data_IF_540314976096
#
_entry.id   IF_540314976096
#
_cell.length_a   1.000
_cell.length_b   1.000
_cell.length_c   1.000
_cell.angle_alpha   90.00
_cell.angle_beta   90.00
_cell.angle_gamma   90.00
#
_symmetry.space_group_name_H-M   'P 1'
#
loop_
_entity.id
_entity.type
_entity.pdbx_description
1 polymer ?
#
# COMPACT_ATOMS: atom_id res chain seq x y z
N UNK A 1 12.52 23.34 0.12
CA UNK A 1 11.75 22.00 -0.49
C UNK A 1 11.62 21.38 1.29
N UNK A 2 9.65 21.50 1.19
CA UNK A 2 9.40 21.13 2.66
C UNK A 2 9.48 19.63 2.24
N UNK A 3 10.29 18.78 3.29
CA UNK A 3 9.78 17.56 2.81
C UNK A 3 9.25 16.76 4.02
N UNK A 4 7.81 16.97 2.92
CA UNK A 4 6.79 16.21 3.51
C UNK A 4 6.91 14.60 3.84
N UNK A 5 7.61 14.36 5.29
CA UNK A 5 7.64 13.00 5.08
C UNK A 5 6.47 12.10 4.96
N UNK A 6 6.76 10.84 3.79
CA UNK A 6 5.54 10.30 3.47
C UNK A 6 4.79 9.73 5.14
N UNK A 7 3.52 9.63 4.64
CA UNK A 7 2.55 9.21 5.98
C UNK A 7 2.83 7.60 5.89
N UNK A 8 3.08 7.42 7.18
CA UNK A 8 3.82 5.88 7.16
C UNK A 8 3.06 5.41 8.04
N UNK A 9 2.36 3.70 7.69
CA UNK A 9 1.65 2.75 8.51
C UNK A 9 2.49 1.77 8.92
N UNK A 10 2.26 1.12 9.65
CA UNK A 10 2.95 -0.05 10.33
C UNK A 10 2.55 -1.45 10.62
N UNK A 11 2.48 -2.33 10.37
CA UNK A 11 1.47 -3.67 11.23
C UNK A 11 2.15 -4.93 11.29
N UNK A 12 2.24 -5.59 12.85
CA UNK A 12 2.88 -6.76 12.49
C UNK A 12 1.44 -7.68 11.89
N UNK A 13 1.84 -8.71 11.19
CA UNK A 13 1.01 -9.47 10.24
C UNK A 13 1.75 -11.11 10.21
N UNK A 14 1.29 -11.89 10.97
CA UNK A 14 1.90 -13.27 11.04
C UNK A 14 3.19 -13.21 11.73
N UNK A 15 3.42 -12.21 12.45
CA UNK A 15 4.72 -11.88 12.99
C UNK A 15 6.24 -11.65 11.70
N UNK A 16 5.54 -11.19 11.19
CA UNK A 16 6.24 -9.87 10.14
C UNK A 16 5.31 -8.90 9.88
N UNK A 17 6.91 -8.03 10.01
CA UNK A 17 6.56 -6.36 9.95
C UNK A 17 5.96 -5.93 8.86
N UNK A 18 5.35 -5.15 8.76
CA UNK A 18 5.16 -4.80 7.00
C UNK A 18 4.45 -3.36 7.46
N UNK A 19 5.25 -2.56 6.39
CA UNK A 19 4.97 -1.24 6.25
C UNK A 19 4.48 -0.82 5.22
N UNK A 20 3.37 0.31 5.07
CA UNK A 20 3.03 1.04 4.00
C UNK A 20 3.65 2.16 3.95
N UNK A 21 4.01 2.89 2.78
CA UNK A 21 4.56 4.31 3.11
C UNK A 21 3.92 5.13 1.71
N UNK A 22 3.28 6.07 1.46
CA UNK A 22 2.79 7.14 1.03
C UNK A 22 3.09 8.88 0.92
N UNK A 23 3.76 8.90 -0.09
CA UNK A 23 3.98 10.43 -0.68
C UNK A 23 3.18 10.91 -1.11
N UNK A 24 2.48 12.18 -0.31
CA UNK A 24 1.71 13.18 -0.37
C UNK A 24 2.07 13.76 -1.88
N UNK A 25 3.11 14.51 -1.71
CA UNK A 25 4.17 14.96 -2.92
C UNK A 25 3.87 14.65 -4.27
N UNK A 26 4.07 12.96 -4.22
CA UNK A 26 4.26 12.62 -5.64
C UNK A 26 3.13 11.41 -5.58
N UNK A 27 2.66 11.22 -4.66
CA UNK A 27 1.32 10.03 -4.68
C UNK A 27 1.87 8.20 -4.96
N UNK A 28 3.37 8.19 -4.48
CA UNK A 28 4.37 7.19 -4.55
C UNK A 28 3.42 5.91 -3.40
N UNK A 29 3.46 5.11 -3.44
CA UNK A 29 3.05 4.00 -2.69
C UNK A 29 4.18 3.33 -2.50
N UNK A 30 4.80 2.85 -1.31
CA UNK A 30 5.58 1.76 -1.15
C UNK A 30 5.25 0.82 -0.39
N UNK A 31 5.32 -0.45 -0.55
CA UNK A 31 5.08 -1.72 0.90
C UNK A 31 6.45 -2.21 1.28
N UNK A 32 6.62 -2.50 2.26
CA UNK A 32 8.10 -2.88 2.93
C UNK A 32 7.81 -4.55 3.77
N UNK A 33 7.95 -5.47 3.75
CA UNK A 33 8.35 -6.29 4.86
C UNK A 33 9.64 -6.38 5.14
N UNK A 34 9.62 -6.47 6.29
CA UNK A 34 11.23 -6.14 7.49
C UNK A 34 12.51 -5.48 6.63
N UNK A 35 11.72 -4.26 6.29
CA UNK A 35 12.35 -3.43 5.47
C UNK A 35 12.19 -3.51 3.74
N UNK A 36 12.66 -4.65 3.71
CA UNK A 36 13.17 -4.60 2.23
C UNK A 36 11.47 -4.10 1.29
N UNK A 37 11.50 -3.50 0.63
CA UNK A 37 10.71 -3.43 -0.76
C UNK A 37 10.32 -4.76 -1.49
N UNK A 38 8.47 -5.05 -1.22
CA UNK A 38 7.80 -5.64 -1.78
C UNK A 38 7.08 -5.35 -3.10
N UNK A 39 6.65 -4.42 -3.01
CA UNK A 39 5.66 -3.32 -4.35
C UNK A 39 5.73 -2.07 -3.86
N UNK A 40 6.07 -1.41 -5.24
CA UNK A 40 6.06 -0.10 -5.37
C UNK A 40 5.01 0.38 -6.30
N UNK A 41 3.99 1.51 -6.53
CA UNK A 41 3.12 1.82 -7.59
C UNK A 41 2.95 3.39 -7.57
N UNK A 42 3.28 4.22 -8.59
CA UNK A 42 3.43 5.62 -8.73
C UNK A 42 1.84 5.60 -9.44
N UNK A 43 1.37 7.20 -9.20
CA UNK A 43 -0.02 7.10 -10.32
C UNK A 43 0.02 6.82 -11.70
N UNK A 44 -1.18 6.23 -11.64
CA UNK A 44 -2.56 6.27 -11.07
C UNK A 44 -2.70 5.03 -10.07
N UNK A 45 -1.65 4.05 -10.24
CA UNK A 45 -1.77 2.64 -9.96
C UNK A 45 -1.86 2.70 -8.26
N UNK A 46 -0.92 3.39 -7.67
CA UNK A 46 -1.18 3.95 -6.09
C UNK A 46 -2.73 4.29 -5.70
N UNK A 47 -3.22 5.36 -6.75
CA UNK A 47 -4.47 5.59 -6.03
C UNK A 47 -5.30 4.71 -6.21
N UNK A 48 -5.47 3.40 -7.20
CA UNK A 48 -6.48 2.67 -7.48
C UNK A 48 -6.75 1.95 -6.40
N UNK A 49 -5.24 1.10 -6.24
CA UNK A 49 -4.86 0.32 -4.95
C UNK A 49 -5.38 0.71 -3.30
N UNK A 50 -5.21 1.95 -3.45
CA UNK A 50 -5.96 2.51 -2.18
C UNK A 50 -7.72 2.79 -2.43
N UNK A 51 -8.37 3.68 -3.74
CA UNK A 51 -9.53 3.81 -3.42
C UNK A 51 -10.18 2.31 -3.53
N UNK A 52 -9.50 0.93 -4.29
CA UNK A 52 -10.28 -0.29 -3.95
C UNK A 52 -10.55 -1.26 -2.30
N UNK A 53 -9.62 -0.51 -1.41
CA UNK A 53 -9.53 -0.79 -0.36
C UNK A 53 -10.80 0.06 0.71
N UNK A 54 -10.36 1.67 0.50
CA UNK A 54 -11.21 2.55 1.10
C UNK A 54 -12.69 2.51 1.08
N UNK A 55 -13.41 1.41 0.37
CA UNK A 55 -14.95 1.96 0.55
C UNK A 55 -15.52 2.39 -0.20
N UNK A 56 -14.60 3.13 -1.43
CA UNK A 56 -15.58 4.60 -1.60
C UNK A 56 -15.66 6.15 -1.10
N UNK A 57 -15.25 5.83 0.02
CA UNK A 57 -15.57 6.76 1.03
C UNK A 57 -14.48 8.40 0.87
N UNK A 58 -13.21 7.61 0.11
CA UNK A 58 -12.50 8.98 0.25
C UNK A 58 -11.48 9.30 -1.09
N UNK A 59 -12.52 9.15 -2.50
CA UNK A 59 -11.95 8.89 -4.12
C UNK A 59 -11.58 10.70 -4.00
N UNK A 60 -10.27 10.91 -4.48
CA UNK A 60 -9.70 12.17 -4.86
C UNK A 60 -9.37 12.90 -3.14
N UNK A 61 -9.30 12.36 -2.34
CA UNK A 61 -9.00 12.66 -1.02
C UNK A 61 -7.43 12.27 -0.53
N UNK A 62 -6.36 12.69 0.01
CA UNK A 62 -5.02 11.92 0.89
C UNK A 62 -5.84 10.23 1.15
N UNK A 63 -4.85 9.72 1.38
CA UNK A 63 -4.99 8.39 2.19
C UNK A 63 -4.72 8.59 3.66
N UNK A 64 -6.13 8.11 4.52
CA UNK A 64 -5.85 7.70 5.89
C UNK A 64 -5.01 6.88 6.53
N UNK A 65 -4.54 6.85 7.21
CA UNK A 65 -3.92 5.56 8.03
C UNK A 65 -4.62 4.21 8.21
N UNK A 66 -5.61 4.56 8.43
CA UNK A 66 -6.78 3.08 8.19
C UNK A 66 -6.92 2.83 6.62
N UNK A 67 -6.93 3.93 5.71
CA UNK A 67 -7.04 3.09 4.37
C UNK A 67 -5.92 2.72 3.96
N UNK A 68 -4.14 3.06 4.24
CA UNK A 68 -3.50 2.24 4.00
C UNK A 68 -3.13 1.06 5.10
N UNK A 69 -3.97 1.11 6.08
CA UNK A 69 -4.09 -0.26 6.80
C UNK A 69 -4.21 -1.42 6.50
N UNK A 70 -5.73 -1.08 5.51
CA UNK A 70 -6.76 -1.91 4.75
C UNK A 70 -5.70 -2.27 3.63
N UNK A 71 -4.96 -1.67 3.18
CA UNK A 71 -4.28 -1.71 2.07
C UNK A 71 -3.59 -2.96 2.31
N UNK A 72 -2.38 -2.61 3.72
CA UNK A 72 -1.65 -3.72 3.94
C UNK A 72 -2.13 -4.73 4.27
N UNK A 73 -3.30 -4.80 4.74
CA UNK A 73 -4.02 -6.45 5.49
C UNK A 73 -4.17 -7.26 3.62
N UNK A 74 -4.89 -6.03 2.98
CA UNK A 74 -5.17 -6.68 1.45
C UNK A 74 -4.31 -7.39 0.95
N UNK A 75 -3.08 -6.61 0.20
CA UNK A 75 -2.48 -6.68 -0.22
C UNK A 75 -1.00 -8.02 0.30
N UNK A 76 -0.23 -8.24 1.34
CA UNK A 76 -0.10 -9.16 2.14
C UNK A 76 -0.62 -10.53 2.05
N UNK A 77 -1.87 -10.39 2.25
CA UNK A 77 -2.94 -11.45 2.07
C UNK A 77 -3.38 -12.28 0.39
N UNK A 78 -2.64 -11.36 -0.63
CA UNK A 78 -2.98 -11.02 -1.82
C UNK A 78 -1.37 -11.78 -2.12
N UNK A 79 -0.53 -11.56 -1.79
CA UNK A 79 1.37 -12.02 -2.16
C UNK A 79 1.42 -13.15 -1.07
N UNK A 80 0.52 -14.24 0.24
CA UNK A 80 0.16 -15.41 0.76
C UNK A 80 -0.44 -15.96 -0.31
N UNK A 81 -1.32 -15.95 -1.26
CA UNK A 81 -2.51 -16.31 -2.12
C UNK A 81 -1.43 -17.55 -3.36
N UNK A 82 -1.64 -18.86 -3.35
CA UNK A 82 -0.61 -19.01 -4.31
C UNK A 82 -1.04 -19.28 -5.82
N UNK A 83 -1.39 -18.24 -6.33
CA UNK A 83 -1.65 -17.79 -7.44
C UNK A 83 -1.46 -16.54 -8.04
N UNK A 84 -0.21 -16.36 -8.44
CA UNK A 84 0.69 -15.08 -9.01
C UNK A 84 1.50 -16.13 -10.41
N UNK A 85 0.92 -17.13 -10.50
CA UNK A 85 2.00 -17.81 -11.71
C UNK A 85 1.31 -18.55 -12.38
N UNK A 86 0.14 -17.78 -12.87
CA UNK A 86 -0.97 -18.31 -14.20
C UNK A 86 -1.15 -16.94 -14.57
N UNK A 87 -0.77 -16.28 -15.12
CA UNK A 87 -0.86 -15.77 -17.05
C UNK A 87 0.48 -15.55 -17.67
N UNK A 88 0.44 -16.53 -18.33
CA UNK A 88 1.65 -16.22 -18.95
C UNK A 88 0.72 -16.29 -20.64
N UNK A 89 0.31 -15.67 -21.71
CA UNK A 89 0.09 -15.88 -22.60
C UNK A 89 0.64 -14.57 -23.35
#
# INVERSE_FOLDING_TARGET
>A
MLRTDPRRVTAEIDGMLVCAEYSEQTGQLCLRQDGALVREWFPPHSWIAIASVAGARHWGTRPTDDDLLALLRNEITLLRSPQADAIQK
#
